data_IF_874988774332
#
_entry.id   IF_874988774332
#
_cell.length_a   1.000
_cell.length_b   1.000
_cell.length_c   1.000
_cell.angle_alpha   90.00
_cell.angle_beta   90.00
_cell.angle_gamma   90.00
#
_symmetry.space_group_name_H-M   'P 1'
#
loop_
_entity.id
_entity.type
_entity.pdbx_description
1 polymer ?
#
# COMPACT_ATOMS: atom_id res chain seq x y z
N UNK A 1 -2.59 -34.75 5.04
CA UNK A 1 -2.03 -33.92 3.72
C UNK A 1 -1.35 -32.86 3.98
N UNK A 2 -0.08 -32.80 3.23
CA UNK A 2 0.55 -31.05 3.36
C UNK A 2 1.81 -31.04 2.61
N UNK A 3 2.52 -31.27 1.75
CA UNK A 3 3.33 -30.82 0.98
C UNK A 3 2.91 -30.76 -0.31
N UNK A 4 1.71 -31.04 -0.78
CA UNK A 4 1.19 -29.97 -2.32
C UNK A 4 0.53 -29.26 -2.38
N UNK A 5 0.11 -28.51 -1.27
CA UNK A 5 -0.88 -27.70 -0.80
C UNK A 5 0.14 -26.22 -0.77
N UNK A 6 1.11 -26.61 0.26
CA UNK A 6 2.19 -25.81 0.13
C UNK A 6 3.25 -25.58 -0.75
N UNK A 7 3.46 -26.23 -2.06
CA UNK A 7 3.83 -26.22 -3.12
C UNK A 7 3.49 -25.78 -3.96
N UNK A 8 2.18 -25.81 -3.91
CA UNK A 8 0.67 -24.82 -4.82
C UNK A 8 1.08 -23.52 -4.67
N UNK A 9 0.85 -22.84 -3.24
CA UNK A 9 0.79 -21.63 -2.75
C UNK A 9 2.45 -20.76 -3.05
N UNK A 10 3.37 -21.82 -2.64
CA UNK A 10 4.93 -21.17 -2.85
C UNK A 10 4.84 -21.09 -4.43
N UNK A 11 4.52 -21.61 -5.39
CA UNK A 11 4.56 -21.30 -6.89
C UNK A 11 3.57 -20.41 -7.24
N UNK A 12 2.43 -20.09 -6.69
CA UNK A 12 1.46 -19.16 -7.21
C UNK A 12 1.82 -17.60 -6.42
N UNK A 13 2.82 -17.49 -5.03
CA UNK A 13 2.94 -16.73 -4.24
C UNK A 13 4.11 -15.40 -5.42
N UNK A 14 5.38 -17.18 -6.05
CA UNK A 14 6.21 -16.53 -6.43
C UNK A 14 5.50 -16.05 -8.06
N UNK A 15 5.24 -16.76 -8.88
CA UNK A 15 4.53 -15.66 -9.66
C UNK A 15 3.74 -14.11 -9.49
N UNK A 16 3.38 -13.60 -8.54
CA UNK A 16 2.39 -13.26 -7.90
C UNK A 16 3.81 -12.08 -7.94
N UNK A 17 4.95 -12.33 -7.22
CA UNK A 17 5.55 -11.45 -6.71
C UNK A 17 6.84 -11.17 -8.13
N UNK A 18 6.68 -12.24 -8.90
CA UNK A 18 7.40 -11.72 -10.49
C UNK A 18 6.74 -10.68 -11.36
N UNK A 19 5.16 -11.11 -11.22
CA UNK A 19 4.34 -10.18 -11.74
C UNK A 19 4.50 -8.68 -11.19
N UNK A 20 4.12 -8.53 -10.29
CA UNK A 20 4.59 -7.26 -9.64
C UNK A 20 5.56 -6.38 -9.81
N UNK A 21 6.87 -7.45 -9.96
CA UNK A 21 8.22 -7.00 -9.79
C UNK A 21 8.20 -6.41 -11.49
N UNK A 22 7.86 -7.16 -12.56
CA UNK A 22 7.82 -6.58 -14.08
C UNK A 22 6.94 -5.52 -14.03
N UNK A 23 6.07 -5.52 -13.18
CA UNK A 23 5.41 -3.73 -13.45
C UNK A 23 6.19 -3.16 -12.80
N UNK A 24 6.43 -2.92 -11.57
CA UNK A 24 7.61 -1.87 -11.00
C UNK A 24 8.62 -1.72 -12.35
N UNK A 25 9.07 -2.96 -12.65
CA UNK A 25 10.11 -2.56 -13.43
C UNK A 25 10.32 -1.71 -14.46
N UNK A 26 8.99 -1.88 -15.65
CA UNK A 26 8.35 -0.47 -16.35
C UNK A 26 9.04 0.52 -15.96
N UNK A 27 9.24 1.16 -14.30
CA UNK A 27 9.67 2.87 -14.27
C UNK A 27 10.74 2.35 -13.21
N UNK A 28 12.01 2.70 -14.40
CA UNK A 28 12.96 2.64 -13.35
C UNK A 28 13.36 3.67 -12.18
N UNK A 29 12.99 4.67 -12.00
CA UNK A 29 12.97 5.37 -10.93
C UNK A 29 12.45 4.76 -9.53
N UNK A 30 11.25 3.37 -9.60
CA UNK A 30 11.38 2.83 -8.71
C UNK A 30 12.22 2.41 -7.99
N UNK A 31 12.30 2.54 -6.51
CA UNK A 31 13.08 1.41 -5.35
C UNK A 31 12.46 0.72 -4.87
N UNK A 32 12.92 -1.22 -4.72
CA UNK A 32 11.88 -1.89 -4.14
C UNK A 32 12.94 -2.69 -3.22
N UNK A 33 12.43 -3.39 -2.73
CA UNK A 33 13.09 -4.47 -1.74
C UNK A 33 11.88 -5.85 -2.10
N UNK A 34 12.63 -6.91 -2.31
CA UNK A 34 11.80 -7.82 -2.47
C UNK A 34 12.25 -9.02 -1.82
N UNK A 35 11.32 -9.65 -0.78
CA UNK A 35 11.47 -10.67 0.16
C UNK A 35 11.00 -11.92 -0.21
N UNK A 36 10.62 -13.02 0.17
CA UNK A 36 10.11 -14.20 0.11
C UNK A 36 8.83 -14.40 0.01
N UNK A 37 7.90 -13.55 0.31
CA UNK A 37 6.26 -13.40 0.53
C UNK A 37 6.03 -11.76 0.73
N UNK A 38 6.98 -10.69 -0.10
CA UNK A 38 6.37 -9.36 0.08
C UNK A 38 7.05 -8.48 -1.09
N UNK A 39 6.67 -7.65 -1.40
CA UNK A 39 7.51 -6.20 -1.69
C UNK A 39 7.02 -5.35 -1.31
N UNK A 40 7.94 -4.68 -0.77
CA UNK A 40 8.10 -3.06 -0.19
C UNK A 40 9.11 -2.46 -1.01
N UNK A 41 7.90 -1.24 -1.93
CA UNK A 41 8.54 -0.15 -2.25
C UNK A 41 8.75 1.02 -1.63
N UNK A 42 9.75 1.72 -2.11
CA UNK A 42 10.42 2.86 -1.05
C UNK A 42 9.84 4.23 -1.78
N UNK A 43 9.70 4.82 -1.23
CA UNK A 43 9.44 6.68 -1.29
C UNK A 43 10.57 7.18 -2.04
N UNK A 44 9.97 8.26 -3.18
CA UNK A 44 11.79 8.86 -3.66
C UNK A 44 11.78 10.15 -2.83
N UNK A 45 11.00 10.25 -1.74
CA UNK A 45 11.55 10.81 -0.67
C UNK A 45 10.58 11.37 0.26
N UNK A 46 10.71 11.95 1.49
CA UNK A 46 9.94 12.24 2.88
C UNK A 46 8.97 12.43 2.57
N UNK A 47 8.43 13.36 1.34
CA UNK A 47 6.63 13.34 1.37
C UNK A 47 5.93 12.02 0.57
N UNK A 48 6.48 10.97 0.15
CA UNK A 48 5.89 9.59 -0.15
C UNK A 48 5.36 9.23 0.96
N UNK A 49 4.86 7.91 0.71
CA UNK A 49 5.03 6.71 1.79
C UNK A 49 5.50 5.36 0.87
N UNK A 50 5.82 4.63 1.63
CA UNK A 50 6.01 3.20 1.51
C UNK A 50 4.37 2.34 1.45
N UNK A 51 5.17 1.66 0.11
CA UNK A 51 3.94 0.37 -0.32
C UNK A 51 4.62 -0.89 -0.11
N UNK A 52 3.63 -1.55 0.65
CA UNK A 52 3.91 -3.02 0.93
C UNK A 52 2.78 -3.85 0.51
N UNK A 53 3.29 -4.86 -0.66
CA UNK A 53 2.37 -5.85 -1.07
C UNK A 53 3.18 -7.01 0.01
N UNK A 54 1.99 -8.05 0.77
CA UNK A 54 2.20 -9.04 0.94
C UNK A 54 1.25 -10.16 0.28
N UNK A 55 2.07 -11.37 0.21
CA UNK A 55 0.86 -12.56 -0.30
C UNK A 55 0.88 -13.19 1.10
N UNK A 56 -1.06 -13.78 0.63
CA UNK A 56 -0.71 -14.52 1.59
C UNK A 56 -2.03 -16.07 1.31
N UNK A 57 -1.96 -17.04 1.31
CA UNK A 57 -2.25 -18.08 0.89
C UNK A 57 -4.50 -18.34 0.51
N UNK A 58 -4.60 -17.40 0.44
CA UNK A 58 -5.69 -17.27 0.03
C UNK A 58 -6.32 -15.41 -0.15
N UNK A 59 -5.19 -14.68 0.12
CA UNK A 59 -5.39 -13.26 -0.24
C UNK A 59 -4.46 -12.18 -0.77
N UNK A 60 -4.67 -11.31 -0.54
CA UNK A 60 -3.23 -10.33 -1.59
C UNK A 60 -3.40 -9.11 -0.43
N UNK A 61 -2.68 -8.78 0.19
CA UNK A 61 -2.45 -7.25 1.48
C UNK A 61 -1.81 -6.22 0.63
N UNK A 62 -2.06 -4.66 0.44
CA UNK A 62 -1.35 -4.18 -0.09
C UNK A 62 -1.42 -3.13 1.21
N UNK A 63 -0.56 -2.48 1.78
CA UNK A 63 -0.42 -1.46 2.72
C UNK A 63 0.18 -0.34 2.27
N UNK A 64 -0.17 0.95 2.96
CA UNK A 64 -0.29 2.58 2.44
C UNK A 64 0.37 2.98 4.27
N UNK A 65 1.88 2.55 4.54
CA UNK A 65 1.90 2.65 6.00
C UNK A 65 0.77 2.22 7.12
N UNK A 66 0.12 2.65 7.65
CA UNK A 66 -1.32 2.18 8.80
C UNK A 66 -2.65 1.87 7.89
N UNK A 67 -2.82 2.74 6.68
CA UNK A 67 -3.64 1.90 5.72
C UNK A 67 -3.30 0.71 5.01
N UNK A 68 -4.86 -0.30 4.56
CA UNK A 68 -4.61 -1.49 4.32
C UNK A 68 -5.71 -2.47 3.32
N UNK A 69 -5.48 -2.66 2.39
CA UNK A 69 -6.68 -3.06 1.87
C UNK A 69 -6.42 -4.72 1.10
N UNK A 70 -7.63 -5.57 1.47
CA UNK A 70 -7.45 -6.90 1.43
C UNK A 70 -8.01 -7.34 -0.60
N UNK A 71 -7.24 -8.01 -1.17
CA UNK A 71 -7.50 -8.14 -2.35
C UNK A 71 -7.78 -9.83 -2.70
N UNK A 72 -8.76 -10.31 -2.87
CA UNK A 72 -9.07 -11.56 -3.69
C UNK A 72 -8.39 -12.12 -5.24
N UNK A 73 -7.64 -11.07 -5.61
CA UNK A 73 -7.09 -10.96 -7.06
C UNK A 73 -6.30 -9.64 -7.01
N UNK A 74 -4.90 -10.76 -7.46
CA UNK A 74 -3.86 -10.46 -7.96
C UNK A 74 -3.87 -8.99 -8.92
N UNK A 75 -4.72 -8.90 -9.96
CA UNK A 75 -4.60 -7.62 -10.81
C UNK A 75 -5.09 -6.33 -10.15
N UNK A 76 -6.34 -6.82 -9.13
CA UNK A 76 -6.56 -5.79 -8.39
C UNK A 76 -5.72 -5.21 -7.22
N UNK A 77 -5.21 -5.93 -6.27
CA UNK A 77 -3.88 -5.84 -5.80
C UNK A 77 -2.94 -4.40 -7.01
N UNK A 78 -2.62 -4.92 -7.94
CA UNK A 78 -1.34 -4.46 -8.87
C UNK A 78 -2.33 -2.78 -8.85
N UNK A 79 -3.50 -3.14 -9.27
CA UNK A 79 -3.92 -1.85 -9.68
C UNK A 79 -4.16 -1.04 -8.86
N UNK A 80 -4.44 -1.46 -7.42
CA UNK A 80 -4.05 -0.52 -6.07
C UNK A 80 -2.60 -0.27 -6.10
N UNK A 81 -1.25 -1.28 -6.47
CA UNK A 81 -0.09 -0.13 -6.09
C UNK A 81 0.09 0.53 -7.00
N UNK A 82 -0.22 0.42 -8.57
CA UNK A 82 -0.40 1.34 -9.32
C UNK A 82 -0.48 2.53 -8.98
N UNK A 83 -1.88 3.16 -8.35
CA UNK A 83 -3.12 4.02 -7.63
C UNK A 83 -1.35 4.72 -6.73
N UNK A 84 -1.37 3.78 -5.88
CA UNK A 84 -0.44 4.01 -4.71
C UNK A 84 0.43 5.02 -4.91
N UNK A 85 1.47 4.97 -6.46
CA UNK A 85 2.31 4.98 -6.86
C UNK A 85 2.29 6.48 -8.21
N UNK A 86 0.89 6.76 -8.16
CA UNK A 86 0.85 7.58 -9.24
C UNK A 86 0.53 9.37 -8.61
N UNK A 87 0.39 9.97 -9.24
CA UNK A 87 0.06 11.79 -8.97
C UNK A 87 -1.73 11.93 -8.80
N UNK A 88 -2.05 10.47 -8.70
CA UNK A 88 -3.69 10.81 -8.16
C UNK A 88 -4.00 10.34 -7.05
N UNK A 89 -3.24 9.94 -6.49
CA UNK A 89 -3.56 8.93 -5.14
C UNK A 89 -2.56 9.65 -4.15
N UNK A 90 -2.97 10.20 -2.75
CA UNK A 90 -2.39 10.55 -1.84
C UNK A 90 -3.09 10.17 -0.71
N UNK A 91 -2.08 9.66 0.17
CA UNK A 91 -2.71 9.33 1.94
C UNK A 91 -2.71 10.46 3.21
N UNK A 92 -3.71 10.63 3.62
CA UNK A 92 -3.40 11.29 4.65
C UNK A 92 -3.56 10.20 5.86
N UNK A 93 -2.47 11.08 6.39
CA UNK A 93 -2.20 10.33 8.56
C UNK A 93 -2.73 11.80 9.23
N UNK A 94 -3.69 10.70 10.27
CA UNK A 94 -4.01 11.48 11.33
C UNK A 94 -3.63 10.80 12.45
N UNK A 95 -2.98 11.78 12.95
CA UNK A 95 -1.95 11.99 14.96
C UNK A 95 -2.58 12.38 15.68
N UNK A 96 -2.95 12.17 16.73
CA UNK A 96 -2.92 12.42 18.19
C UNK A 96 -1.49 13.02 18.87
N UNK A 97 -1.02 14.10 18.77
CA UNK A 97 0.55 14.12 19.75
C UNK A 97 1.42 13.64 18.39
N UNK A 98 1.87 11.92 18.94
CA UNK A 98 3.11 12.03 18.31
C UNK A 98 2.47 10.31 17.56
N UNK A 99 1.14 9.87 17.78
CA UNK A 99 0.37 8.41 17.70
C UNK A 99 -0.44 8.64 16.32
N UNK A 100 -0.04 8.24 15.32
CA UNK A 100 -1.21 7.89 14.71
C UNK A 100 -2.52 7.25 14.09
N UNK A 101 -3.67 7.53 14.09
CA UNK A 101 -5.01 6.48 14.56
C UNK A 101 -5.88 6.49 13.22
N UNK A 102 -5.48 7.76 12.03
CA UNK A 102 -6.72 7.13 10.92
C UNK A 102 -5.80 7.35 9.75
N UNK A 103 -5.99 6.50 8.73
CA UNK A 103 -5.26 6.91 7.20
C UNK A 103 -6.57 6.67 6.54
N UNK A 104 -6.64 7.68 5.56
CA UNK A 104 -7.46 8.21 4.08
C UNK A 104 -6.92 8.55 3.10
N UNK A 105 -7.34 7.27 2.39
CA UNK A 105 -6.54 7.64 0.72
C UNK A 105 -7.58 8.35 0.20
N UNK A 106 -7.35 9.48 -0.88
CA UNK A 106 -7.49 9.90 -1.33
C UNK A 106 -7.40 9.76 -2.90
N UNK A 107 -8.05 9.81 -4.09
CA UNK A 107 -8.42 10.40 -5.57
C UNK A 107 -8.54 11.23 -5.77
N UNK A 108 -7.35 11.82 -7.35
CA UNK A 108 -7.82 13.32 -7.41
C UNK A 108 -8.79 13.06 -8.89
N UNK A 109 -9.66 13.73 -8.68
CA UNK A 109 -10.64 14.24 -10.12
C UNK A 109 -11.61 15.55 -10.23
N UNK A 110 -11.77 15.69 -11.16
CA UNK A 110 -12.48 17.08 -11.14
C UNK A 110 -11.45 18.20 -10.67
N UNK A 111 -10.59 18.33 -10.56
CA UNK A 111 -9.78 19.43 -9.71
C UNK A 111 -9.74 19.15 -8.29
N UNK A 112 -9.84 18.05 -7.83
CA UNK A 112 -10.84 17.91 -6.34
C UNK A 112 -10.24 16.53 -5.93
N UNK A 113 -9.52 16.75 -4.52
CA UNK A 113 -9.21 15.72 -3.80
C UNK A 113 -10.38 15.36 -2.96
N UNK A 114 -10.55 13.82 -3.47
CA UNK A 114 -11.80 13.24 -2.73
C UNK A 114 -11.49 12.12 -1.61
N UNK A 115 -12.23 12.12 -0.95
CA UNK A 115 -11.61 10.63 0.31
C UNK A 115 -12.08 9.07 -0.68
N UNK A 116 -11.37 8.37 -0.48
CA UNK A 116 -11.79 6.99 -1.36
C UNK A 116 -12.19 5.92 -0.17
N UNK A 117 -11.21 5.57 0.72
CA UNK A 117 -11.33 4.88 1.51
C UNK A 117 -10.29 5.11 2.68
N UNK A 118 -10.38 4.07 4.07
CA UNK A 118 -10.01 4.66 5.46
C UNK A 118 -9.68 3.94 6.24
N UNK A 119 -8.85 4.07 7.00
CA UNK A 119 -8.87 2.83 8.05
C UNK A 119 -7.87 3.46 9.04
N UNK A 120 -8.26 3.05 9.70
CA UNK A 120 -8.69 3.74 11.64
C UNK A 120 -8.45 2.66 12.78
N UNK A 121 -8.58 2.94 14.12
CA UNK A 121 -8.80 2.70 15.24
C UNK A 121 -9.53 3.76 16.01
N UNK A 122 -10.24 3.37 17.17
CA UNK A 122 -10.68 4.02 18.06
C UNK A 122 -9.47 5.00 19.08
N UNK A 123 -9.02 6.04 18.95
CA UNK A 123 -8.38 6.85 19.75
C UNK A 123 -9.05 7.54 21.06
N UNK A 124 -8.04 7.16 22.17
CA UNK A 124 -8.43 7.58 23.25
C UNK A 124 -7.76 9.25 23.88
N UNK A 125 -6.59 9.46 23.35
CA UNK A 125 -5.88 10.70 23.03
C UNK A 125 -6.60 11.99 22.50
N UNK A 126 -8.04 11.90 22.75
CA UNK A 126 -9.19 13.24 22.23
C UNK A 126 -7.90 14.14 22.69
N UNK A 127 -7.57 14.49 24.07
CA UNK A 127 -6.88 15.73 24.56
C UNK A 127 -5.38 16.75 24.05
N UNK A 128 -4.84 15.74 22.99
CA UNK A 128 -3.64 15.56 22.47
C UNK A 128 -3.87 16.59 21.07
N UNK A 129 -3.02 17.19 20.65
CA UNK A 129 -3.37 18.23 19.49
C UNK A 129 -3.64 17.32 18.19
N UNK A 130 -4.40 17.43 17.29
CA UNK A 130 -4.73 16.90 15.92
C UNK A 130 -3.77 17.54 15.47
N UNK A 131 -2.97 16.37 14.89
CA UNK A 131 -2.12 16.65 13.40
C UNK A 131 -2.28 15.64 11.85
N UNK A 132 -2.65 16.55 11.04
CA UNK A 132 -2.70 15.80 9.84
C UNK A 132 -1.34 15.95 8.27
N UNK A 133 -0.34 15.37 8.32
CA UNK A 133 0.16 14.84 7.42
C UNK A 133 -0.23 14.24 6.25
N UNK A 134 -0.04 14.98 4.52
CA UNK A 134 -0.19 14.84 3.30
C UNK A 134 0.64 13.69 2.71
N UNK A 135 0.60 12.42 2.15
CA UNK A 135 1.98 11.85 1.38
C UNK A 135 1.81 11.52 0.69
N UNK A 136 2.47 11.79 -1.07
CA UNK A 136 2.04 11.82 -1.85
C UNK A 136 3.35 11.01 -2.67
N UNK A 137 3.01 10.51 -3.61
CA UNK A 137 3.75 9.56 -4.46
C UNK A 137 3.86 10.19 -5.72
N UNK A 138 4.93 10.31 -6.54
CA UNK A 138 4.72 10.77 -8.21
C UNK A 138 6.02 10.14 -8.79
N UNK A 139 5.99 8.49 -9.11
CA UNK A 139 6.21 7.78 -9.40
C UNK A 139 6.06 7.28 -10.63
N UNK A 140 4.87 7.27 -10.73
CA UNK A 140 3.84 6.83 -12.51
C UNK A 140 3.35 7.96 -13.14
#
# INVERSE_FOLDING_TARGET
MPAQLNDTWNKELMTALDTIESEIRKHPKIKYVRNDDSIVIVPANESGFEIVFHGEETEYTVHYKGWHEHFSNLGEAIECIKFGLSNKCRLKEYSRGDRPYKWVVEYFENDQWLDDSETGFPTLYIWKKKNVIVYQNNLI
#
